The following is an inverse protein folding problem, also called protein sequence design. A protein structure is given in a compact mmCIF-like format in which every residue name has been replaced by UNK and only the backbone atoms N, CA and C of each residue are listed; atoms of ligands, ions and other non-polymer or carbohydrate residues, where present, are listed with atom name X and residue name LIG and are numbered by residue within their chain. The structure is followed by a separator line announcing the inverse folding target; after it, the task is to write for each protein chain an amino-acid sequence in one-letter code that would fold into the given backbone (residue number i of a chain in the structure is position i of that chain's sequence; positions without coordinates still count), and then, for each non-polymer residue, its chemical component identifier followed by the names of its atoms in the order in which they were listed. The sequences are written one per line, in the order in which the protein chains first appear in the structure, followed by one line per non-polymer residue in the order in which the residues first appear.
data_IF_715438551733
#
_entry.id   IF_715438551733
#
_cell.length_a   1.000
_cell.length_b   1.000
_cell.length_c   1.000
_cell.angle_alpha   90.00
_cell.angle_beta   90.00
_cell.angle_gamma   90.00
#
_symmetry.space_group_name_H-M   'P 1'
#
loop_
_entity.id
_entity.type
_entity.pdbx_description
1 polymer ?
#
# COMPACT_ATOMS: atom_id res chain seq x y z
N UNK A 1 37.80 -4.01 -18.01
CA UNK A 1 36.19 -3.82 -19.27
C UNK A 1 36.06 -4.69 -20.41
N UNK A 2 35.47 -5.37 -20.55
CA UNK A 2 35.32 -6.40 -21.79
C UNK A 2 34.49 -5.39 -22.81
N UNK A 3 35.64 -5.17 -24.13
CA UNK A 3 35.02 -4.53 -24.90
C UNK A 3 33.43 -5.08 -25.35
N UNK A 4 32.91 -4.06 -25.83
CA UNK A 4 31.10 -3.90 -26.59
C UNK A 4 31.19 -5.22 -27.69
N UNK A 5 32.78 -5.06 -28.66
CA UNK A 5 32.43 -6.35 -29.49
C UNK A 5 32.05 -7.70 -28.72
N UNK A 6 32.21 -7.90 -27.48
CA UNK A 6 31.94 -9.28 -26.98
C UNK A 6 30.69 -9.54 -27.10
N UNK A 7 29.55 -8.16 -26.95
CA UNK A 7 27.96 -8.58 -26.49
C UNK A 7 27.30 -8.38 -27.86
N UNK A 8 28.30 -8.27 -29.17
CA UNK A 8 27.31 -7.55 -29.94
C UNK A 8 27.52 -8.09 -31.62
N UNK A 9 26.78 -8.70 -31.97
CA UNK A 9 26.74 -9.77 -33.40
C UNK A 9 27.27 -8.77 -34.83
N UNK A 10 26.93 -7.43 -34.23
CA UNK A 10 26.77 -6.91 -35.30
C UNK A 10 26.80 -5.23 -35.57
N UNK A 11 27.38 -4.23 -36.52
CA UNK A 11 27.23 -2.91 -35.93
C UNK A 11 25.98 -2.19 -35.68
N UNK A 12 24.94 -2.83 -35.93
CA UNK A 12 23.28 -2.41 -36.08
C UNK A 12 22.87 -3.06 -34.43
N UNK A 13 23.65 -4.49 -33.52
CA UNK A 13 23.38 -5.22 -32.60
C UNK A 13 23.38 -3.81 -31.38
N UNK A 14 25.13 -3.12 -31.72
CA UNK A 14 25.94 -2.41 -30.98
C UNK A 14 25.12 -1.60 -30.67
N UNK A 15 24.61 -0.38 -31.58
CA UNK A 15 23.87 0.45 -31.91
C UNK A 15 22.58 0.59 -31.09
N UNK A 16 22.00 -0.66 -30.95
CA UNK A 16 20.66 -0.71 -30.26
C UNK A 16 21.13 -1.42 -28.92
N UNK A 17 22.05 -1.93 -28.23
CA UNK A 17 22.55 -2.00 -27.16
C UNK A 17 23.22 -0.75 -26.29
N UNK A 18 23.73 0.08 -27.21
CA UNK A 18 24.11 1.48 -26.98
C UNK A 18 23.30 2.17 -26.49
N UNK A 19 21.35 2.01 -27.17
CA UNK A 19 20.95 2.81 -26.82
C UNK A 19 19.97 2.38 -25.54
N UNK A 20 19.94 1.02 -25.57
CA UNK A 20 18.89 0.64 -24.67
C UNK A 20 19.92 1.00 -22.86
N UNK A 21 21.19 0.59 -23.33
CA UNK A 21 22.13 1.34 -22.22
C UNK A 21 21.72 2.94 -21.59
N UNK A 22 22.00 3.71 -22.51
CA UNK A 22 21.33 4.77 -22.30
C UNK A 22 20.33 5.57 -21.76
N UNK A 23 19.25 4.41 -22.73
CA UNK A 23 17.88 4.93 -21.99
C UNK A 23 17.62 4.33 -20.98
N UNK A 24 18.41 3.32 -20.40
CA UNK A 24 18.73 2.95 -18.79
C UNK A 24 19.35 3.90 -17.32
N UNK A 25 20.36 4.28 -18.45
CA UNK A 25 21.22 5.13 -17.59
C UNK A 25 20.58 6.61 -17.49
N UNK A 26 19.98 7.24 -18.16
CA UNK A 26 19.29 8.61 -18.47
C UNK A 26 17.91 8.52 -17.01
N UNK A 27 17.04 7.12 -17.18
CA UNK A 27 16.03 6.65 -16.42
C UNK A 27 16.44 6.78 -14.65
N UNK A 28 17.42 6.22 -14.51
CA UNK A 28 17.96 6.22 -13.18
C UNK A 28 18.72 7.16 -13.01
N UNK A 29 19.58 8.36 -13.25
CA UNK A 29 19.39 9.70 -13.33
C UNK A 29 18.61 10.81 -12.65
N UNK A 30 17.36 9.98 -13.92
CA UNK A 30 15.72 11.02 -13.39
C UNK A 30 15.18 10.58 -11.88
N UNK A 31 15.50 8.86 -12.29
CA UNK A 31 14.42 8.60 -10.57
C UNK A 31 15.90 8.85 -9.64
N UNK A 32 17.22 9.29 -9.45
CA UNK A 32 17.71 9.62 -8.44
C UNK A 32 17.58 11.64 -8.18
N UNK A 33 17.40 12.20 -9.10
CA UNK A 33 16.91 13.59 -9.49
C UNK A 33 15.47 13.95 -8.54
N UNK A 34 14.49 12.97 -9.01
CA UNK A 34 13.32 13.15 -8.44
C UNK A 34 13.05 12.70 -6.95
N UNK A 35 14.37 11.70 -6.64
CA UNK A 35 14.07 11.26 -5.10
C UNK A 35 14.47 12.70 -4.20
N UNK A 36 15.85 13.32 -5.28
CA UNK A 36 16.49 14.04 -4.50
C UNK A 36 15.14 15.55 -3.81
N UNK A 37 14.22 15.93 -5.27
CA UNK A 37 13.15 16.44 -4.60
C UNK A 37 11.89 16.02 -3.74
N UNK A 38 11.77 14.69 -3.34
CA UNK A 38 11.18 14.34 -2.82
C UNK A 38 10.77 14.62 -1.53
N UNK A 39 9.90 15.37 -0.42
CA UNK A 39 9.46 15.77 0.92
C UNK A 39 8.79 14.68 1.50
N UNK A 40 8.88 15.01 2.71
CA UNK A 40 8.46 14.03 3.69
C UNK A 40 6.80 13.20 3.56
N UNK A 41 6.01 14.34 2.89
CA UNK A 41 4.74 13.98 2.35
C UNK A 41 4.84 12.69 1.08
N UNK A 42 5.48 12.73 0.13
CA UNK A 42 5.60 11.56 -0.62
C UNK A 42 6.24 10.42 -0.23
N UNK A 43 7.26 10.56 0.98
CA UNK A 43 7.39 9.14 1.66
C UNK A 43 6.25 8.65 2.46
N UNK A 44 5.29 9.31 2.81
CA UNK A 44 3.69 8.74 3.37
C UNK A 44 3.00 8.24 3.02
N UNK A 45 2.88 9.42 1.71
CA UNK A 45 1.73 8.60 0.41
C UNK A 45 2.31 7.46 -0.42
N UNK A 46 3.88 6.96 -0.21
CA UNK A 46 3.96 5.95 -1.02
C UNK A 46 4.05 4.98 -0.02
N UNK A 47 4.40 4.77 1.43
CA UNK A 47 4.07 4.10 2.80
C UNK A 47 2.79 3.41 2.32
N UNK A 48 1.84 4.69 2.66
CA UNK A 48 0.33 4.46 2.62
C UNK A 48 -0.30 3.78 1.16
N UNK A 49 0.26 3.46 0.46
CA UNK A 49 -0.31 3.01 -1.11
C UNK A 49 0.08 1.50 -0.80
N UNK A 50 1.13 1.19 -0.52
CA UNK A 50 1.62 -0.01 0.11
C UNK A 50 0.72 -0.99 0.84
N UNK A 51 0.92 -0.26 2.28
CA UNK A 51 -0.09 -0.52 3.04
C UNK A 51 -1.24 -0.64 2.77
N UNK A 52 -2.01 0.00 2.59
CA UNK A 52 -3.05 -0.22 1.90
C UNK A 52 -3.10 -0.97 0.74
N UNK A 53 -2.61 -1.47 -0.12
CA UNK A 53 -2.64 -2.48 -1.16
C UNK A 53 -2.95 -3.94 -0.14
N UNK A 54 -1.84 -4.18 0.99
CA UNK A 54 -1.36 -5.33 1.36
C UNK A 54 -2.70 -5.15 2.85
N UNK A 55 -3.18 -4.44 3.17
CA UNK A 55 -4.76 -4.80 4.25
C UNK A 55 -5.63 -4.86 3.48
N UNK A 56 -6.28 -4.57 1.85
CA UNK A 56 -6.93 -4.67 0.67
C UNK A 56 -6.67 -6.36 0.63
N UNK A 57 -5.77 -7.14 0.42
CA UNK A 57 -5.25 -8.17 0.61
C UNK A 57 -5.45 -9.26 1.35
N UNK A 58 -5.14 -8.99 2.58
CA UNK A 58 -5.33 -9.75 3.48
C UNK A 58 -7.05 -9.95 3.50
N UNK A 59 -7.74 -8.43 3.77
CA UNK A 59 -9.52 -8.76 3.41
C UNK A 59 -10.32 -9.36 2.14
N UNK A 60 -9.53 -9.68 1.49
CA UNK A 60 -9.80 -10.44 -0.12
C UNK A 60 -9.75 -11.87 0.33
N UNK A 61 -8.43 -12.76 0.64
CA UNK A 61 -7.84 -13.78 0.88
C UNK A 61 -8.79 -14.41 2.44
N UNK A 62 -9.43 -13.46 3.11
CA UNK A 62 -10.07 -14.11 4.09
C UNK A 62 -11.29 -13.76 4.10
N UNK A 63 -11.64 -13.55 2.78
CA UNK A 63 -13.31 -13.28 2.02
C UNK A 63 -14.14 -12.39 2.39
N UNK A 64 -13.62 -11.27 3.58
CA UNK A 64 -14.59 -10.56 4.20
C UNK A 64 -14.80 -9.80 2.99
N UNK A 65 -16.36 -9.36 3.22
CA UNK A 65 -17.22 -8.13 3.08
C UNK A 65 -16.55 -6.86 3.51
N UNK A 66 -17.34 -5.82 2.75
CA UNK A 66 -17.44 -4.66 3.19
C UNK A 66 -17.12 -4.26 4.73
N UNK A 67 -16.76 -3.77 5.64
CA UNK A 67 -16.34 -3.48 7.09
C UNK A 67 -17.83 -2.76 7.49
N UNK A 68 -18.68 -1.78 7.07
CA UNK A 68 -19.40 -1.06 7.24
C UNK A 68 -20.81 -1.54 6.83
N UNK A 69 -21.34 -2.53 5.77
CA UNK A 69 -22.58 -3.16 5.50
C UNK A 69 -22.45 -4.17 5.35
N UNK A 70 -21.11 -5.05 5.50
CA UNK A 70 -20.96 -6.36 5.07
C UNK A 70 -21.38 -7.26 3.48
N UNK A 71 -21.54 -6.37 2.50
CA UNK A 71 -22.14 -6.28 1.06
C UNK A 71 -20.63 -6.65 0.61
N UNK A 72 -20.84 -8.48 -0.23
CA UNK A 72 -19.54 -8.63 -0.90
C UNK A 72 -18.82 -7.58 -1.80
N UNK A 73 -17.36 -7.54 -1.90
CA UNK A 73 -16.38 -6.79 -2.43
C UNK A 73 -16.20 -6.66 -3.89
N UNK A 74 -16.16 -6.38 -4.62
CA UNK A 74 -16.26 -6.32 -6.00
C UNK A 74 -14.38 -6.42 -6.13
N UNK A 75 -13.87 -7.38 -6.39
CA UNK A 75 -12.32 -7.53 -6.45
C UNK A 75 -11.77 -7.54 -8.11
N UNK A 76 -12.69 -7.71 -8.74
CA UNK A 76 -12.18 -7.78 -10.16
C UNK A 76 -12.58 -6.27 -11.07
N UNK A 77 -13.35 -5.37 -10.65
CA UNK A 77 -13.65 -4.17 -11.43
C UNK A 77 -12.19 -3.36 -10.53
N UNK A 78 -11.40 -2.73 -11.37
CA UNK A 78 -11.19 -1.67 -10.89
C UNK A 78 -11.30 -0.66 -9.86
N UNK A 79 -10.66 0.01 -9.01
CA UNK A 79 -10.99 1.08 -7.97
C UNK A 79 -12.49 0.80 -7.18
N UNK A 80 -12.95 -0.33 -7.04
CA UNK A 80 -14.16 -0.93 -6.41
C UNK A 80 -14.41 -1.19 -4.63
N UNK A 81 -12.97 -1.24 -4.57
CA UNK A 81 -13.00 -1.68 -3.11
C UNK A 81 -11.60 -0.26 -2.42
N UNK A 82 -11.83 0.27 -1.83
CA UNK A 82 -11.07 1.37 -0.76
C UNK A 82 -10.17 0.55 0.42
N UNK A 83 -9.05 0.50 1.04
CA UNK A 83 -8.56 0.47 2.49
C UNK A 83 -9.15 1.80 3.05
N UNK A 84 -10.32 1.63 3.80
CA UNK A 84 -11.03 2.21 5.07
C UNK A 84 -10.33 2.54 5.95
N UNK A 85 -10.17 4.04 7.01
CA UNK A 85 -9.90 3.68 7.49
C UNK A 85 -10.86 4.37 8.70
N UNK A 86 -10.79 3.37 10.38
CA UNK A 86 -11.69 3.82 11.39
C UNK A 86 -11.87 5.01 11.91
N UNK A 87 -10.68 5.27 12.30
CA UNK A 87 -10.25 6.48 12.89
C UNK A 87 -9.27 7.20 11.76
N UNK A 88 -10.03 7.95 11.53
CA UNK A 88 -9.15 9.37 9.92
C UNK A 88 -7.86 9.78 10.24
N UNK A 89 -7.14 9.33 9.15
CA UNK A 89 -5.55 9.92 8.96
C UNK A 89 -5.22 11.38 9.60
N UNK A 90 -6.56 12.10 9.01
CA UNK A 90 -6.53 13.10 9.31
C UNK A 90 -6.45 13.49 10.89
N UNK A 91 -7.64 12.91 12.23
CA UNK A 91 -7.90 13.15 12.92
C UNK A 91 -7.42 12.07 14.30
N UNK A 92 -6.40 11.30 13.24
CA UNK A 92 -5.85 10.14 14.17
C UNK A 92 -4.59 9.71 13.35
N UNK A 93 -3.18 10.69 12.52
CA UNK A 93 -2.40 10.18 12.15
C UNK A 93 -1.40 9.80 12.60
N UNK A 94 -1.18 9.14 13.77
CA UNK A 94 -0.74 7.91 14.80
C UNK A 94 -1.21 6.79 14.53
N UNK A 95 -2.55 6.63 13.85
CA UNK A 95 -3.09 5.52 13.66
C UNK A 95 -2.88 5.14 11.98
N UNK A 96 -2.24 6.12 10.93
CA UNK A 96 -2.46 5.71 9.79
C UNK A 96 -1.87 4.12 9.08
N UNK A 97 -0.79 3.65 10.39
CA UNK A 97 -0.46 2.52 9.99
C UNK A 97 -0.49 1.34 10.47
N UNK A 98 -1.64 1.31 11.52
CA UNK A 98 -1.97 0.47 12.29
C UNK A 98 -2.90 -0.32 11.66
N UNK A 99 -2.79 -1.60 11.39
CA UNK A 99 -3.36 -2.80 10.73
C UNK A 99 -4.87 -2.61 11.30
N UNK A 100 -5.17 -2.76 12.89
CA UNK A 100 -6.56 -2.99 13.09
C UNK A 100 -7.47 -1.60 12.95
N UNK A 101 -6.98 -0.48 12.44
CA UNK A 101 -7.74 0.56 11.68
C UNK A 101 -7.61 0.74 10.48
N UNK A 102 -7.89 -0.30 9.56
CA UNK A 102 -7.48 0.07 8.44
C UNK A 102 -8.39 -1.53 7.71
N UNK A 103 -9.19 -1.42 6.71
CA UNK A 103 -10.44 -2.67 6.35
C UNK A 103 -10.82 -2.09 4.60
N UNK A 104 -11.48 -3.50 4.20
CA UNK A 104 -11.61 -3.73 2.69
C UNK A 104 -13.04 -2.70 3.19
N UNK A 105 -13.39 -1.75 2.44
CA UNK A 105 -14.67 -0.97 2.28
C UNK A 105 -15.11 -0.93 1.09
N UNK A 106 -16.74 -0.93 0.26
CA UNK A 106 -17.13 -0.77 -1.08
C UNK A 106 -16.56 1.17 -0.78
N UNK A 107 -16.06 1.61 -2.32
CA UNK A 107 -15.71 2.93 -2.79
C UNK A 107 -17.14 3.82 -2.45
N UNK A 108 -18.41 3.50 -2.06
CA UNK A 108 -19.68 4.42 -1.84
C UNK A 108 -19.71 4.16 -0.46
N UNK A 109 -19.18 3.28 0.47
CA UNK A 109 -19.15 3.44 1.85
C UNK A 109 -18.02 4.27 1.89
N UNK A 110 -17.36 4.40 1.38
CA UNK A 110 -15.92 5.06 2.35
C UNK A 110 -15.72 6.59 1.56
N UNK A 111 -17.35 7.39 1.20
CA UNK A 111 -17.01 8.45 0.92
C UNK A 111 -18.17 9.10 1.85
N UNK A 112 -17.83 10.79 2.14
CA UNK A 112 -18.86 11.53 3.02
C UNK A 112 -19.75 11.03 2.65
N UNK A 113 -21.09 10.73 3.88
CA UNK A 113 -22.11 10.01 4.35
C UNK A 113 -22.60 9.13 3.45
N UNK A 114 -21.42 8.45 2.79
CA UNK A 114 -21.58 7.11 2.66
C UNK A 114 -21.41 5.39 3.46
N UNK A 115 -21.16 5.98 4.98
CA UNK A 115 -21.59 4.92 6.02
C UNK A 115 -21.46 6.05 7.47
N UNK A 116 -21.53 5.29 8.88
CA UNK A 116 -21.80 6.03 9.77
C UNK A 116 -20.18 5.16 10.43
N UNK A 117 -20.12 5.72 11.64
CA UNK A 117 -19.04 5.78 12.59
C UNK A 117 -18.94 4.27 13.29
N UNK A 118 -20.43 3.87 13.49
CA UNK A 118 -21.09 3.13 14.39
C UNK A 118 -21.08 1.77 13.51
N UNK A 119 -21.52 2.16 12.14
CA UNK A 119 -21.66 0.75 11.11
C UNK A 119 -20.04 0.64 11.09
N UNK A 120 -19.19 1.57 10.88
CA UNK A 120 -17.50 0.88 10.78
C UNK A 120 -17.67 -0.24 12.28
N UNK A 121 -17.34 0.69 13.25
CA UNK A 121 -17.42 0.25 14.66
C UNK A 121 -17.90 -1.39 14.79
N UNK A 122 -18.84 -1.31 14.19
CA UNK A 122 -19.68 -2.85 14.44
C UNK A 122 -19.37 -3.76 13.88
N UNK A 123 -18.55 -3.50 12.44
CA UNK A 123 -18.19 -4.36 11.80
C UNK A 123 -16.61 -4.74 12.28
N UNK A 124 -15.82 -3.74 13.15
CA UNK A 124 -14.96 -3.93 13.61
C UNK A 124 -15.08 -4.75 14.43
N UNK A 125 -15.73 -4.27 15.55
CA UNK A 125 -15.99 -5.29 16.56
C UNK A 125 -16.23 -7.27 16.30
N UNK A 126 -16.92 -7.27 15.52
CA UNK A 126 -17.25 -8.62 14.54
C UNK A 126 -16.00 -8.87 14.00
N UNK A 127 -14.61 -8.54 14.01
CA UNK A 127 -13.74 -8.87 13.19
C UNK A 127 -12.50 -8.80 14.17
N UNK A 128 -12.25 -8.13 15.37
CA UNK A 128 -11.19 -7.96 15.96
C UNK A 128 -11.02 -8.40 17.63
N UNK A 129 -12.67 -8.31 17.27
CA UNK A 129 -13.45 -7.94 19.23
C UNK A 129 -13.41 -6.95 19.65
N UNK A 130 -14.30 -7.02 21.19
CA UNK A 130 -14.32 -5.33 21.93
C UNK A 130 -12.74 -5.24 22.13
N UNK A 131 -12.00 -5.89 23.19
CA UNK A 131 -10.99 -5.16 23.79
C UNK A 131 -10.46 -4.81 22.78
N UNK A 132 -9.68 -5.38 21.21
CA UNK A 132 -8.60 -4.74 20.54
C UNK A 132 -9.60 -3.56 19.63
N UNK A 133 -10.79 -3.53 19.90
CA UNK A 133 -10.94 -2.42 19.04
C UNK A 133 -10.94 -1.12 20.27
N UNK A 134 -10.99 -1.54 21.51
CA UNK A 134 -11.23 -0.27 22.65
C UNK A 134 -9.93 -0.33 22.80
N UNK A 135 -8.76 -0.74 22.46
CA UNK A 135 -7.22 -0.46 22.69
C UNK A 135 -6.89 0.85 21.70
N UNK A 136 -7.49 -0.09 20.50
CA UNK A 136 -7.43 1.08 19.20
C UNK A 136 -7.99 2.52 19.35
N UNK A 137 -9.32 2.63 19.98
CA UNK A 137 -9.71 3.50 20.57
C UNK A 137 -9.25 4.58 21.59
N UNK A 138 -8.57 4.03 22.25
CA UNK A 138 -8.09 4.32 23.58
C UNK A 138 -6.09 4.68 23.50
N UNK A 139 -5.67 4.54 22.23
CA UNK A 139 -4.25 5.04 21.30
C UNK A 139 -4.41 5.93 21.62
N UNK A 140 -3.50 7.07 22.37
CA UNK A 140 -3.16 8.63 22.38
C UNK A 140 -1.86 8.32 21.73
N UNK A 141 -0.66 7.68 21.52
CA UNK A 141 0.36 7.61 21.55
C UNK A 141 1.29 8.01 20.31
N UNK A 142 1.17 9.29 20.49
CA UNK A 142 1.63 10.19 19.37
C UNK A 142 3.16 9.59 18.63
N UNK A 143 2.93 9.44 17.10
CA UNK A 143 3.89 8.82 15.85
C UNK A 143 4.02 9.41 15.03
N UNK A 144 5.20 10.01 15.06
CA UNK A 144 6.27 10.79 14.40
C UNK A 144 7.14 10.34 13.52
N UNK A 145 7.01 9.91 12.26
CA UNK A 145 7.79 8.67 11.37
C UNK A 145 8.49 9.65 10.61
N UNK A 146 10.01 9.22 11.24
CA UNK A 146 11.34 9.99 10.05
C UNK A 146 11.02 9.74 8.76
N UNK A 147 11.76 10.03 7.69
CA UNK A 147 11.25 9.15 6.31
C UNK A 147 12.31 7.51 6.13
N UNK A 148 13.40 7.46 7.25
CA UNK A 148 13.76 6.32 6.90
C UNK A 148 12.41 4.91 7.46
N UNK A 149 11.87 5.56 8.59
CA UNK A 149 11.16 4.82 9.23
C UNK A 149 9.71 4.77 8.10
N UNK A 150 9.52 5.86 7.13
CA UNK A 150 8.65 5.50 6.11
C UNK A 150 9.21 4.30 5.24
N UNK A 151 10.21 4.22 4.80
CA UNK A 151 10.94 3.88 3.94
C UNK A 151 10.83 2.08 4.55
N UNK A 152 10.97 2.12 5.81
CA UNK A 152 11.13 0.47 6.44
C UNK A 152 9.62 0.40 6.48
N UNK A 153 8.74 1.21 6.54
CA UNK A 153 7.08 0.59 6.62
C UNK A 153 6.60 0.34 5.04
N UNK A 154 7.01 1.02 4.25
CA UNK A 154 6.82 0.74 2.64
C UNK A 154 7.68 -0.54 2.29
N UNK A 155 9.02 -0.86 2.78
CA UNK A 155 9.35 -2.29 2.47
C UNK A 155 9.11 -3.39 2.97
N UNK A 156 8.65 -3.39 4.60
CA UNK A 156 7.44 -4.38 5.38
C UNK A 156 6.72 -4.64 4.40
N UNK A 157 6.06 -3.90 4.55
CA UNK A 157 4.28 -3.79 3.68
C UNK A 157 4.35 -4.03 2.48
N UNK A 158 5.89 -4.11 1.41
CA UNK A 158 5.89 -4.96 0.60
C UNK A 158 5.96 -6.36 0.44
N UNK A 159 7.30 -6.78 1.37
CA UNK A 159 7.48 -7.53 1.34
C UNK A 159 6.30 -9.00 2.10
N UNK A 160 5.48 -8.14 2.95
CA UNK A 160 3.78 -8.75 3.72
C UNK A 160 3.01 -9.38 2.43
N UNK A 161 2.87 -8.17 1.24
CA UNK A 161 2.20 -8.24 0.45
C UNK A 161 2.46 -9.23 -0.78
N UNK A 162 3.80 -9.49 -1.00
CA UNK A 162 4.78 -10.54 -1.67
C UNK A 162 4.76 -11.57 -1.02
N UNK A 163 5.01 -12.14 0.20
CA UNK A 163 4.44 -13.10 0.77
C UNK A 163 2.95 -13.84 0.72
N UNK A 164 1.65 -12.62 0.66
CA UNK A 164 0.72 -13.55 0.56
C UNK A 164 -0.10 -13.78 -0.51
N UNK A 165 0.87 -13.33 -1.46
CA UNK A 165 0.35 -13.19 -3.02
C UNK A 165 1.50 -14.81 -3.55
N UNK A 166 2.18 -15.10 -3.13
CA UNK A 166 3.25 -16.51 -2.80
C UNK A 166 2.08 -17.66 -2.98
N UNK A 167 1.92 -17.54 -1.42
CA UNK A 167 1.18 -18.34 -0.73
C UNK A 167 -0.13 -19.22 -1.70
N UNK A 168 -0.86 -18.16 -2.57
CA UNK A 168 -2.07 -18.24 -3.12
C UNK A 168 -1.99 -18.98 -4.73
N UNK A 169 -0.29 -19.23 -5.21
CA UNK A 169 -0.27 -19.53 -6.22
C UNK A 169 0.26 -21.37 -5.82
N UNK A 170 0.10 -21.36 -5.13
CA UNK A 170 0.45 -23.01 -4.60
C UNK A 170 -1.04 -23.78 -4.01
N UNK A 171 -1.97 -22.79 -3.85
CA UNK A 171 -3.58 -23.43 -3.55
C UNK A 171 -4.30 -23.21 -4.57
#
# INVERSE_FOLDING_TARGET
PRSITHKCCSPSCAEQFIAVEKARQNRKERQEGLAKLKRKADYVREAQTVFNKYRREVCRIAGYGCICCDAPLDWVTPNKVDAGHYLSRGSSPHLKFIENNVWAQRKGCNRPGGTTRQAFRDGMERRIGIEALEELEADREPRHYTIDELKAIKAHYAEKLKALKATQCHA
#
